data_IF_958840221159
#
_entry.id   IF_958840221159
#
_cell.length_a   1.000
_cell.length_b   1.000
_cell.length_c   1.000
_cell.angle_alpha   90.00
_cell.angle_beta   90.00
_cell.angle_gamma   90.00
#
_symmetry.space_group_name_H-M   'P 1'
#
loop_
_entity.id
_entity.type
_entity.pdbx_description
1 polymer ?
#
# COMPACT_ATOMS: atom_id res chain seq x y z
N UNK A 1 -25.96 -39.77 -57.64
CA UNK A 1 -25.68 -39.18 -56.60
C UNK A 1 -25.47 -39.36 -55.01
N UNK A 2 -24.14 -38.99 -54.90
CA UNK A 2 -24.12 -39.33 -53.32
C UNK A 2 -24.08 -37.74 -52.16
N UNK A 3 -24.65 -38.36 -51.62
CA UNK A 3 -24.13 -37.22 -50.27
C UNK A 3 -23.20 -37.12 -49.48
N UNK A 4 -22.51 -36.00 -49.31
CA UNK A 4 -21.41 -35.83 -49.05
C UNK A 4 -21.24 -35.50 -47.76
N UNK A 5 -21.29 -36.24 -46.70
CA UNK A 5 -21.31 -36.16 -45.41
C UNK A 5 -19.83 -35.66 -45.02
N UNK A 6 -20.13 -33.93 -44.67
CA UNK A 6 -19.03 -33.93 -43.98
C UNK A 6 -18.69 -33.38 -42.73
N UNK A 7 -17.77 -33.96 -41.97
CA UNK A 7 -17.08 -34.51 -40.71
C UNK A 7 -16.59 -33.48 -40.62
N UNK A 8 -17.32 -32.26 -39.59
CA UNK A 8 -17.14 -31.35 -38.52
C UNK A 8 -15.94 -31.92 -37.43
N UNK A 9 -14.86 -31.77 -37.60
CA UNK A 9 -13.62 -32.32 -36.89
C UNK A 9 -13.27 -31.15 -35.83
N UNK A 10 -14.19 -30.71 -35.10
CA UNK A 10 -13.66 -30.00 -33.59
C UNK A 10 -12.21 -30.65 -33.02
N UNK A 11 -11.56 -30.11 -32.94
CA UNK A 11 -10.30 -29.86 -31.99
C UNK A 11 -11.23 -30.48 -30.47
N UNK A 12 -10.66 -31.57 -29.99
CA UNK A 12 -11.17 -31.90 -28.48
C UNK A 12 -9.45 -31.85 -28.26
N UNK A 13 -9.03 -31.21 -26.49
CA UNK A 13 -7.45 -30.98 -26.42
C UNK A 13 -7.44 -32.35 -25.32
N UNK A 14 -6.59 -33.34 -26.51
CA UNK A 14 -6.34 -34.70 -25.86
C UNK A 14 -4.76 -34.45 -25.26
N UNK A 15 -4.57 -34.84 -23.29
CA UNK A 15 -3.80 -34.77 -22.83
C UNK A 15 -2.41 -35.52 -23.01
N UNK A 16 -1.54 -35.04 -23.64
CA UNK A 16 -0.56 -35.50 -24.14
C UNK A 16 0.36 -35.10 -22.42
N UNK A 17 0.77 -36.13 -21.59
CA UNK A 17 1.30 -36.12 -20.32
C UNK A 17 2.89 -35.87 -20.55
N UNK A 18 2.98 -34.38 -21.43
CA UNK A 18 4.19 -33.99 -22.10
C UNK A 18 4.44 -32.62 -21.68
N UNK A 19 5.62 -32.11 -21.51
CA UNK A 19 5.86 -30.45 -20.66
C UNK A 19 5.83 -29.85 -22.44
N UNK A 20 5.48 -28.93 -22.18
CA UNK A 20 4.97 -27.58 -23.26
C UNK A 20 6.27 -26.99 -24.00
N UNK A 21 6.98 -26.96 -22.56
CA UNK A 21 8.36 -26.27 -23.15
C UNK A 21 9.58 -27.22 -23.37
N UNK A 22 10.62 -28.23 -23.10
CA UNK A 22 11.20 -29.26 -23.46
C UNK A 22 10.42 -31.01 -23.81
N UNK A 23 9.54 -30.67 -23.85
CA UNK A 23 9.26 -32.05 -24.21
C UNK A 23 9.13 -33.19 -23.56
N UNK A 24 9.60 -33.35 -22.18
CA UNK A 24 9.99 -34.30 -21.56
C UNK A 24 8.45 -35.20 -20.95
N UNK A 25 8.20 -36.28 -20.70
CA UNK A 25 7.74 -37.17 -19.92
C UNK A 25 6.84 -36.31 -18.52
N UNK A 26 5.63 -36.10 -18.03
CA UNK A 26 5.43 -35.33 -16.54
C UNK A 26 5.17 -36.70 -15.85
N UNK A 27 5.41 -36.56 -15.25
CA UNK A 27 5.58 -37.34 -13.60
C UNK A 27 4.51 -36.46 -12.27
N UNK A 28 3.57 -36.93 -11.94
CA UNK A 28 3.04 -36.18 -10.75
C UNK A 28 4.48 -36.58 -9.35
N UNK A 29 5.28 -37.01 -9.17
CA UNK A 29 5.73 -37.82 -8.02
C UNK A 29 7.12 -36.82 -8.15
N UNK A 30 7.48 -36.19 -9.27
CA UNK A 30 8.68 -35.70 -9.16
C UNK A 30 8.49 -33.95 -8.91
N UNK A 31 7.13 -33.60 -9.07
CA UNK A 31 6.91 -31.96 -9.16
C UNK A 31 6.42 -31.22 -9.93
N UNK A 32 5.98 -31.96 -10.86
CA UNK A 32 5.49 -31.21 -12.01
C UNK A 32 4.20 -30.48 -12.47
N UNK A 33 4.21 -30.13 -12.95
CA UNK A 33 2.99 -28.56 -12.73
C UNK A 33 1.94 -29.58 -13.83
N UNK A 34 1.13 -30.31 -13.86
CA UNK A 34 0.35 -30.85 -14.55
C UNK A 34 -0.83 -30.44 -15.35
N UNK A 35 -1.54 -29.55 -14.13
CA UNK A 35 -2.31 -28.41 -15.14
C UNK A 35 -1.83 -27.41 -16.01
N UNK A 36 -0.50 -26.85 -15.69
CA UNK A 36 0.44 -26.23 -16.79
C UNK A 36 1.07 -26.62 -17.78
N UNK A 37 1.14 -28.21 -17.85
CA UNK A 37 2.22 -29.00 -18.73
C UNK A 37 3.10 -28.54 -18.86
N UNK A 38 3.83 -28.65 -17.71
CA UNK A 38 5.27 -27.73 -17.34
C UNK A 38 6.04 -28.92 -16.40
N UNK A 39 7.23 -29.31 -16.93
CA UNK A 39 7.76 -29.76 -15.94
C UNK A 39 8.44 -29.02 -14.58
N UNK A 40 8.64 -29.51 -13.81
CA UNK A 40 9.77 -28.86 -12.33
C UNK A 40 10.70 -28.25 -12.94
N UNK A 41 11.72 -28.25 -13.90
CA UNK A 41 13.20 -27.75 -14.37
C UNK A 41 12.34 -26.76 -15.19
N UNK A 42 11.72 -26.88 -16.06
CA UNK A 42 11.18 -25.44 -16.87
C UNK A 42 10.34 -24.99 -16.43
N UNK A 43 9.47 -24.92 -14.98
CA UNK A 43 8.90 -24.00 -14.00
C UNK A 43 9.33 -22.81 -13.77
N UNK A 44 10.44 -22.75 -13.50
CA UNK A 44 11.34 -21.93 -13.12
C UNK A 44 11.46 -20.64 -14.07
N UNK A 45 11.67 -21.52 -15.78
CA UNK A 45 11.72 -20.20 -17.12
C UNK A 45 10.62 -19.27 -17.13
N UNK A 46 11.22 -18.16 -17.58
CA UNK A 46 10.57 -16.89 -17.59
C UNK A 46 9.17 -17.33 -18.97
N UNK A 47 9.11 -18.17 -19.87
CA UNK A 47 8.35 -18.79 -20.64
C UNK A 47 7.47 -19.59 -20.08
N UNK A 48 7.59 -20.10 -19.14
CA UNK A 48 6.61 -20.68 -18.19
C UNK A 48 5.83 -19.95 -17.63
N UNK A 49 6.39 -18.80 -17.42
CA UNK A 49 5.50 -17.56 -16.65
C UNK A 49 4.22 -17.18 -18.06
N UNK A 50 4.09 -16.94 -19.16
CA UNK A 50 3.85 -16.92 -20.57
C UNK A 50 2.24 -17.78 -20.49
N UNK A 51 2.49 -18.94 -20.21
CA UNK A 51 1.20 -20.31 -20.86
C UNK A 51 -0.07 -20.05 -19.78
N UNK A 52 -0.26 -19.41 -18.81
CA UNK A 52 -1.34 -19.45 -18.61
C UNK A 52 -1.02 -19.37 -16.79
N UNK A 53 0.02 -18.77 -15.81
CA UNK A 53 0.27 -18.03 -14.70
C UNK A 53 -0.93 -17.05 -14.68
N UNK A 54 -1.48 -16.83 -15.13
CA UNK A 54 -3.14 -15.86 -14.68
C UNK A 54 -3.25 -15.62 -12.87
N UNK A 55 -2.30 -15.10 -12.26
CA UNK A 55 -2.77 -14.29 -11.20
C UNK A 55 -3.96 -15.22 -10.20
N UNK A 56 -3.59 -16.53 -9.60
CA UNK A 56 -4.46 -17.05 -8.44
C UNK A 56 -2.83 -17.12 -7.28
N UNK A 57 -2.95 -16.66 -6.39
CA UNK A 57 -2.34 -17.10 -5.11
C UNK A 57 -1.30 -17.39 -5.03
N UNK A 58 -0.24 -16.66 -4.56
CA UNK A 58 1.03 -17.31 -4.21
C UNK A 58 1.25 -17.79 -3.33
N UNK A 59 1.79 -19.23 -3.71
CA UNK A 59 2.50 -19.98 -2.79
C UNK A 59 3.65 -19.52 -2.06
N UNK A 60 3.28 -19.06 -0.87
CA UNK A 60 4.27 -18.80 0.02
C UNK A 60 4.62 -20.08 0.82
N UNK A 61 5.93 -19.81 0.99
CA UNK A 61 6.57 -20.80 1.94
C UNK A 61 6.07 -20.33 2.87
N UNK A 62 6.47 -21.90 4.08
CA UNK A 62 5.43 -21.75 5.07
C UNK A 62 6.28 -20.81 5.96
N UNK A 63 5.36 -19.93 6.53
CA UNK A 63 5.90 -18.52 6.91
C UNK A 63 4.77 -17.97 7.18
N UNK A 64 4.42 -17.31 8.53
CA UNK A 64 3.79 -16.56 8.95
C UNK A 64 2.61 -15.62 8.44
N UNK A 65 1.39 -16.62 8.93
CA UNK A 65 0.19 -16.42 7.97
C UNK A 65 -0.14 -14.78 7.98
N UNK A 66 0.31 -14.27 7.17
CA UNK A 66 0.26 -12.16 7.25
C UNK A 66 -1.65 -12.23 6.78
N UNK A 67 -1.82 -10.89 7.31
CA UNK A 67 -3.13 -10.52 6.75
C UNK A 67 -3.02 -9.80 5.37
N UNK A 68 -3.83 -10.34 4.54
CA UNK A 68 -4.05 -10.00 2.92
C UNK A 68 -3.40 -8.64 2.41
N UNK A 69 -2.96 -8.06 1.24
CA UNK A 69 -2.18 -7.19 0.92
C UNK A 69 -3.47 -5.71 1.23
N UNK A 70 -3.31 -4.63 1.18
CA UNK A 70 -3.41 -3.26 1.73
C UNK A 70 -4.67 -3.45 -0.27
N UNK A 71 -6.03 -2.97 0.11
CA UNK A 71 -6.75 -2.91 -1.30
C UNK A 71 -6.07 -1.02 -1.66
N UNK A 72 -6.64 -0.74 -2.91
CA UNK A 72 -6.42 0.82 -3.73
C UNK A 72 -7.07 1.57 -2.30
N UNK A 73 -8.36 1.37 -2.08
CA UNK A 73 -9.35 1.73 -1.01
C UNK A 73 -8.29 2.49 0.40
N UNK A 74 -7.94 1.76 0.83
CA UNK A 74 -7.25 1.60 1.91
C UNK A 74 -5.97 2.00 2.04
N UNK A 75 -5.14 1.90 0.71
CA UNK A 75 -3.93 2.74 0.60
C UNK A 75 -3.90 4.51 0.37
N UNK A 76 -5.05 4.56 -0.24
CA UNK A 76 -5.90 5.84 -0.38
C UNK A 76 -6.30 6.78 1.29
N UNK A 77 -6.59 6.03 1.95
CA UNK A 77 -6.65 5.97 3.50
C UNK A 77 -5.42 6.32 3.92
N UNK A 78 -4.59 5.74 3.66
CA UNK A 78 -3.01 5.80 4.35
C UNK A 78 -2.59 6.42 4.28
N UNK A 79 -2.52 6.89 2.74
CA UNK A 79 -1.87 8.45 1.99
C UNK A 79 -2.57 9.76 2.92
N UNK A 80 -3.93 9.85 3.31
CA UNK A 80 -4.69 10.64 3.55
C UNK A 80 -4.18 10.85 4.93
N UNK A 81 -4.07 9.95 5.80
CA UNK A 81 -4.22 10.14 7.25
C UNK A 81 -3.34 9.67 7.83
N UNK A 82 -2.23 9.35 7.55
CA UNK A 82 -0.80 9.20 8.47
C UNK A 82 0.16 10.33 8.48
N UNK A 83 -0.52 11.32 7.88
CA UNK A 83 0.35 12.16 8.25
C UNK A 83 -0.97 13.33 9.58
N UNK A 84 -1.78 12.67 9.87
CA UNK A 84 -3.00 13.48 10.73
C UNK A 84 -3.08 12.70 12.21
N UNK A 85 -2.35 11.64 12.13
CA UNK A 85 -2.79 10.64 12.80
C UNK A 85 -1.85 9.88 13.45
N UNK A 86 -1.94 9.11 14.72
CA UNK A 86 -1.01 8.16 15.04
C UNK A 86 -1.28 6.93 14.20
N UNK A 87 0.45 6.17 14.11
CA UNK A 87 0.53 4.71 12.95
C UNK A 87 -0.53 4.07 13.94
N UNK A 88 -0.57 3.95 15.20
CA UNK A 88 -1.66 2.63 15.98
C UNK A 88 -3.08 3.23 15.79
N UNK A 89 -3.72 4.20 16.04
CA UNK A 89 -4.97 4.32 15.18
C UNK A 89 -5.55 4.24 14.32
N UNK A 90 -4.36 4.65 12.89
CA UNK A 90 -4.14 4.27 11.98
C UNK A 90 -4.48 2.71 11.87
N UNK A 91 -4.04 1.78 12.24
CA UNK A 91 -4.08 0.49 11.99
C UNK A 91 -5.31 -0.09 12.94
N UNK A 92 -5.88 0.45 14.06
CA UNK A 92 -6.95 0.14 14.59
C UNK A 92 -8.14 0.17 13.84
N UNK A 93 -8.22 1.29 13.06
CA UNK A 93 -9.23 1.97 12.33
C UNK A 93 -9.16 0.62 10.79
N UNK A 94 -8.09 1.00 10.38
CA UNK A 94 -8.04 -0.12 9.20
C UNK A 94 -8.20 -1.51 9.77
N UNK A 95 -8.44 -2.56 10.62
CA UNK A 95 -8.54 -3.74 10.96
C UNK A 95 -10.06 -3.67 11.59
N UNK A 96 -10.51 -2.89 11.82
CA UNK A 96 -11.94 -1.98 12.59
C UNK A 96 -12.47 -2.94 10.92
N UNK A 97 -12.19 -2.12 10.21
CA UNK A 97 -13.16 -1.78 8.41
C UNK A 97 -12.77 -3.08 7.86
N UNK A 98 -11.65 -4.07 8.32
CA UNK A 98 -10.92 -5.29 7.97
C UNK A 98 -12.03 -6.12 8.18
N UNK A 99 -12.41 -6.20 9.37
CA UNK A 99 -13.35 -7.22 10.22
C UNK A 99 -15.13 -6.77 9.97
N UNK A 100 -14.85 -5.51 9.68
CA UNK A 100 -16.70 -5.20 9.01
C UNK A 100 -17.02 -5.52 7.75
N UNK A 101 -15.90 -5.52 7.03
CA UNK A 101 -16.26 -6.26 5.52
C UNK A 101 -15.91 -7.73 5.48
N UNK A 102 -15.01 -8.41 5.71
CA UNK A 102 -14.65 -9.93 5.77
C UNK A 102 -15.33 -10.55 6.82
N UNK A 103 -15.29 -10.12 7.72
CA UNK A 103 -15.87 -10.59 9.19
C UNK A 103 -14.63 -11.28 10.36
N UNK A 104 -15.10 -11.35 11.47
CA UNK A 104 -14.49 -11.87 13.12
C UNK A 104 -12.85 -12.86 12.47
N UNK A 105 -13.07 -13.33 11.24
CA UNK A 105 -11.71 -14.70 11.20
C UNK A 105 -10.91 -13.85 10.61
N UNK A 106 -10.74 -12.34 9.82
CA UNK A 106 -9.86 -11.15 9.19
C UNK A 106 -8.96 -11.94 9.55
N UNK A 107 -8.00 -11.89 9.26
CA UNK A 107 -6.71 -11.93 10.10
C UNK A 107 -5.90 -10.19 9.74
N UNK A 108 -5.74 -9.77 11.24
CA UNK A 108 -5.41 -8.21 10.82
C UNK A 108 -4.45 -7.43 10.72
N UNK A 109 -3.96 -6.84 9.80
CA UNK A 109 -2.79 -6.10 9.37
C UNK A 109 -1.95 -5.66 10.47
N UNK A 110 -0.46 -5.87 10.26
CA UNK A 110 0.54 -5.77 11.32
C UNK A 110 0.84 -4.25 11.06
N UNK A 111 1.66 -3.53 12.48
CA UNK A 111 2.46 -2.47 12.32
C UNK A 111 3.62 -2.65 10.99
N UNK A 112 3.99 -3.69 11.21
CA UNK A 112 5.14 -3.60 10.15
C UNK A 112 5.27 -3.68 8.64
N UNK A 113 3.50 -3.76 8.37
CA UNK A 113 2.65 -3.86 6.96
C UNK A 113 2.64 -2.24 6.85
N UNK A 114 1.97 -1.86 7.61
CA UNK A 114 1.78 -0.35 7.79
C UNK A 114 2.71 0.57 7.46
N UNK A 115 4.20 0.00 8.07
CA UNK A 115 4.95 1.15 7.93
C UNK A 115 5.72 0.20 6.59
N UNK A 116 5.91 -0.81 5.94
CA UNK A 116 6.07 -1.10 4.81
C UNK A 116 5.40 -0.13 3.90
N UNK A 117 3.89 -0.19 3.99
CA UNK A 117 3.23 0.83 2.84
C UNK A 117 3.38 1.98 3.21
N UNK A 118 3.54 2.98 4.07
CA UNK A 118 3.87 4.37 4.48
C UNK A 118 5.26 4.53 3.92
N UNK A 119 6.44 3.77 3.84
CA UNK A 119 7.78 4.19 3.50
C UNK A 119 7.34 4.00 2.03
N UNK A 120 6.56 2.86 1.27
CA UNK A 120 6.66 2.95 -0.13
C UNK A 120 5.76 4.13 -0.50
N UNK A 121 4.78 4.48 0.25
CA UNK A 121 3.82 5.73 -0.63
C UNK A 121 4.62 6.94 -0.58
N UNK A 122 4.33 7.54 -1.92
CA UNK A 122 5.02 8.87 -1.84
C UNK A 122 4.52 10.07 -0.99
N UNK A 123 5.51 10.07 0.22
CA UNK A 123 4.98 11.23 1.13
C UNK A 123 4.25 12.31 0.68
N UNK A 124 2.68 12.41 0.76
CA UNK A 124 2.29 13.20 0.76
C UNK A 124 2.50 14.67 1.65
N UNK A 125 3.36 15.60 0.83
CA UNK A 125 3.29 16.51 1.68
C UNK A 125 2.22 17.18 2.61
N UNK A 126 2.27 16.16 3.55
CA UNK A 126 1.90 16.57 4.99
C UNK A 126 2.38 18.08 5.30
N UNK A 127 2.02 19.20 5.03
CA UNK A 127 3.00 20.11 5.64
C UNK A 127 2.85 20.56 7.08
N UNK A 128 4.17 19.31 7.66
CA UNK A 128 4.27 18.93 9.17
C UNK A 128 5.50 17.79 9.13
N UNK A 129 6.46 18.61 9.72
CA UNK A 129 7.85 18.08 9.28
C UNK A 129 8.71 18.34 8.76
N UNK A 130 9.19 19.57 8.57
CA UNK A 130 10.54 19.89 8.04
C UNK A 130 10.31 20.24 6.48
N UNK A 131 9.29 20.85 5.60
CA UNK A 131 9.86 22.14 4.94
C UNK A 131 10.41 23.14 5.61
N UNK A 132 10.94 23.47 6.34
CA UNK A 132 11.90 24.68 6.18
C UNK A 132 11.83 25.79 5.90
N UNK A 133 12.27 25.48 4.21
CA UNK A 133 11.98 26.23 3.18
C UNK A 133 10.34 26.80 2.96
N UNK A 134 9.06 25.79 2.73
CA UNK A 134 8.27 26.01 2.50
C UNK A 134 7.55 27.17 3.92
N UNK A 135 8.06 26.93 5.53
CA UNK A 135 7.89 27.37 6.41
C UNK A 135 8.62 28.59 6.41
N UNK A 136 9.70 29.17 5.83
CA UNK A 136 10.00 30.42 5.82
C UNK A 136 9.05 31.03 4.70
N UNK A 137 9.19 30.47 3.45
CA UNK A 137 8.46 31.64 2.77
C UNK A 137 6.41 31.45 2.85
N UNK A 138 6.10 30.77 3.96
CA UNK A 138 4.92 31.11 4.57
C UNK A 138 5.00 32.38 5.36
N UNK A 139 6.27 32.35 6.36
CA UNK A 139 6.11 33.45 7.09
C UNK A 139 6.66 34.51 6.91
N UNK A 140 7.38 34.84 5.25
CA UNK A 140 7.67 35.69 4.76
C UNK A 140 6.44 36.69 3.87
N UNK A 141 5.35 35.15 3.46
CA UNK A 141 4.22 35.70 3.00
C UNK A 141 2.91 36.07 3.89
N UNK A 142 3.38 35.73 5.12
CA UNK A 142 2.17 35.65 6.62
C UNK A 142 3.00 37.92 7.06
N UNK A 143 3.64 37.89 6.77
CA UNK A 143 4.63 39.66 7.28
C UNK A 143 4.29 40.17 6.55
N UNK A 144 4.48 39.97 5.17
CA UNK A 144 4.07 41.24 3.86
C UNK A 144 2.48 40.87 3.94
N UNK A 145 1.90 40.50 4.12
CA UNK A 145 0.06 40.53 4.49
C UNK A 145 -0.40 41.59 5.91
N UNK A 146 0.89 41.63 6.63
CA UNK A 146 0.57 42.18 8.22
C UNK A 146 -0.42 41.16 9.06
N UNK A 147 -0.57 39.59 8.48
CA UNK A 147 -1.27 39.21 9.38
C UNK A 147 0.07 38.28 10.45
N UNK A 148 1.23 38.58 10.34
CA UNK A 148 2.08 38.16 11.92
C UNK A 148 2.11 38.82 12.55
N UNK A 149 1.92 40.09 12.37
CA UNK A 149 1.82 41.39 13.32
C UNK A 149 0.35 41.44 14.34
N UNK A 150 -0.41 40.14 13.93
CA UNK A 150 -1.71 40.42 14.10
C UNK A 150 -1.70 39.40 15.89
N UNK A 151 -0.63 38.39 15.37
CA UNK A 151 -0.11 37.40 16.05
C UNK A 151 0.79 37.51 17.70
N UNK A 152 0.11 37.85 18.39
CA UNK A 152 1.11 38.55 19.88
C UNK A 152 0.56 36.50 20.99
N UNK A 153 1.57 37.13 22.29
CA UNK A 153 1.47 35.98 22.90
C UNK A 153 0.20 35.18 23.17
N UNK A 154 -0.66 36.27 23.73
CA UNK A 154 -1.98 35.89 23.88
C UNK A 154 -3.10 35.11 22.91
N UNK A 155 -3.17 35.46 21.47
CA UNK A 155 -3.41 34.74 20.05
C UNK A 155 -2.71 33.14 20.17
N UNK A 156 -1.21 33.02 20.28
CA UNK A 156 -0.36 31.79 20.59
C UNK A 156 -0.81 30.74 21.75
N UNK A 157 -1.25 31.47 22.80
CA UNK A 157 -1.91 30.75 23.83
C UNK A 157 -3.25 30.70 23.56
N UNK A 158 -3.99 31.36 23.66
CA UNK A 158 -5.45 31.30 23.10
C UNK A 158 -5.48 29.46 21.90
N UNK A 159 -4.81 29.84 21.01
CA UNK A 159 -4.51 28.70 19.94
C UNK A 159 -3.86 27.14 20.65
N UNK A 160 -3.11 27.41 21.62
CA UNK A 160 -2.59 26.28 22.09
C UNK A 160 -3.93 25.81 22.74
N UNK A 161 -4.80 26.40 23.58
CA UNK A 161 -6.16 25.80 24.40
C UNK A 161 -7.32 25.25 22.98
N UNK A 162 -7.28 26.29 22.36
CA UNK A 162 -8.11 25.54 21.54
C UNK A 162 -8.00 24.10 20.48
N UNK A 163 -6.64 23.93 20.19
CA UNK A 163 -5.93 22.67 19.50
C UNK A 163 -5.31 22.22 20.73
N UNK A 164 -5.20 21.87 21.90
CA UNK A 164 -5.17 20.57 22.95
C UNK A 164 -3.51 20.83 23.04
N UNK A 165 -2.51 22.06 22.74
CA UNK A 165 -1.17 22.03 22.31
C UNK A 165 -0.40 21.35 23.67
N UNK A 166 0.81 20.58 23.77
CA UNK A 166 1.11 20.68 24.54
C UNK A 166 2.65 21.94 25.09
N UNK A 167 2.95 21.79 26.41
CA UNK A 167 3.53 22.98 26.77
C UNK A 167 4.71 23.43 25.83
N UNK A 168 5.96 22.18 25.13
CA UNK A 168 6.90 22.11 24.66
C UNK A 168 5.98 22.62 23.25
N UNK A 169 4.93 22.42 22.44
CA UNK A 169 5.19 22.70 21.41
C UNK A 169 4.64 24.36 21.37
N UNK A 170 4.14 24.83 22.22
CA UNK A 170 3.79 26.49 23.07
C UNK A 170 5.02 26.83 22.30
N UNK A 171 6.12 26.56 23.22
CA UNK A 171 6.94 26.71 23.20
C UNK A 171 7.92 27.22 22.18
N UNK A 172 8.17 26.24 21.49
CA UNK A 172 8.53 26.12 20.25
C UNK A 172 7.58 26.73 19.38
N UNK A 173 6.47 27.23 19.11
CA UNK A 173 5.44 27.81 18.17
C UNK A 173 6.07 29.57 18.68
N UNK A 174 5.90 30.08 19.92
CA UNK A 174 6.49 31.50 20.49
C UNK A 174 8.12 31.59 19.78
N UNK A 175 8.75 30.25 20.24
CA UNK A 175 9.96 30.83 19.46
C UNK A 175 10.60 31.22 18.03
N UNK A 176 9.35 30.22 17.15
CA UNK A 176 9.56 30.74 15.65
C UNK A 176 8.48 31.80 15.27
N UNK A 177 7.26 31.86 16.01
CA UNK A 177 6.62 33.18 15.56
C UNK A 177 7.18 34.90 15.88
N UNK A 178 7.61 34.70 17.24
CA UNK A 178 7.77 35.65 17.91
C UNK A 178 9.66 36.41 17.64
N UNK A 179 10.42 35.54 17.69
CA UNK A 179 12.04 36.09 17.54
C UNK A 179 11.54 36.28 15.87
N UNK A 180 10.91 35.94 14.97
CA UNK A 180 10.68 36.59 12.86
C UNK A 180 10.18 38.21 13.68
N UNK A 181 9.66 38.76 15.11
CA UNK A 181 9.68 40.29 15.11
C UNK A 181 10.69 41.25 15.12
N UNK A 182 11.79 40.57 15.84
CA UNK A 182 12.96 40.77 16.45
C UNK A 182 14.22 41.63 15.43
N UNK A 183 14.08 41.01 14.10
CA UNK A 183 14.92 41.39 13.09
C UNK A 183 14.19 42.40 12.00
#
# INVERSE_FOLDING_TARGET
>A
MPATRTKSSTPSPAADGKCRLCRCKLDADEGDDLDLHVCRSCKGRPEARRLGIGVVSGRTRPGVKSAREFTTAERDLIRKLHGFMLPQQLLNLLNERLRSDLGPDALPYTMDQLYAEIGDAPTPSAGGGHDWPGLRKLLAAAERAGTLAAVNEQVIDDFAVVFSLNQKQVLVLKDILLQTQED
#
